data_IF_961735311664
#
_entry.id   IF_961735311664
#
_cell.length_a   1.000
_cell.length_b   1.000
_cell.length_c   1.000
_cell.angle_alpha   90.00
_cell.angle_beta   90.00
_cell.angle_gamma   90.00
#
_symmetry.space_group_name_H-M   'P 1'
#
loop_
_entity.id
_entity.type
_entity.pdbx_description
1 polymer ?
#
# COMPACT_ATOMS: atom_id res chain seq x y z
N UNK A 1 -30.53 30.81 -23.19
CA UNK A 1 -31.33 30.97 -21.96
C UNK A 1 -30.73 29.73 -20.34
N UNK A 2 -31.53 29.02 -20.70
CA UNK A 2 -31.56 28.16 -19.99
C UNK A 2 -30.07 27.48 -19.02
N UNK A 3 -29.53 27.70 -19.81
CA UNK A 3 -28.19 27.39 -19.83
C UNK A 3 -27.05 27.98 -18.65
N UNK A 4 -27.45 29.19 -18.97
CA UNK A 4 -26.85 30.64 -18.11
C UNK A 4 -27.44 30.67 -16.87
N UNK A 5 -28.62 30.20 -16.91
CA UNK A 5 -29.45 30.34 -15.35
C UNK A 5 -28.61 28.99 -14.45
N UNK A 6 -28.84 28.00 -14.92
CA UNK A 6 -28.21 26.73 -14.11
C UNK A 6 -26.83 26.93 -13.92
N UNK A 7 -25.60 27.90 -14.63
CA UNK A 7 -24.55 28.17 -14.51
C UNK A 7 -24.42 28.69 -13.33
N UNK A 8 -25.01 30.31 -13.08
CA UNK A 8 -25.14 31.07 -12.07
C UNK A 8 -26.02 30.64 -10.79
N UNK A 9 -26.85 29.94 -10.84
CA UNK A 9 -27.45 28.92 -10.01
C UNK A 9 -26.29 28.25 -9.01
N UNK A 10 -25.19 27.31 -9.84
CA UNK A 10 -24.74 25.97 -9.07
C UNK A 10 -23.82 27.16 -8.80
N UNK A 11 -23.23 28.30 -9.28
CA UNK A 11 -22.48 29.14 -9.14
C UNK A 11 -22.43 29.77 -7.74
N UNK A 12 -23.92 29.90 -7.03
CA UNK A 12 -24.18 30.67 -6.09
C UNK A 12 -23.74 29.40 -4.69
N UNK A 13 -23.64 28.51 -5.00
CA UNK A 13 -23.71 27.44 -4.06
C UNK A 13 -22.06 26.83 -4.23
N UNK A 14 -21.02 27.51 -3.52
CA UNK A 14 -19.93 27.47 -3.44
C UNK A 14 -19.39 25.79 -2.78
N UNK A 15 -20.33 25.21 -2.12
CA UNK A 15 -19.95 24.23 -1.41
C UNK A 15 -20.76 23.06 -2.42
N UNK A 16 -22.17 22.68 -3.16
CA UNK A 16 -22.29 22.01 -4.03
C UNK A 16 -21.24 21.69 -5.25
N UNK A 17 -20.51 23.07 -6.01
CA UNK A 17 -19.40 22.98 -6.45
C UNK A 17 -18.13 21.92 -6.04
N UNK A 18 -17.88 22.22 -4.81
CA UNK A 18 -16.28 21.58 -4.40
C UNK A 18 -16.68 20.24 -4.12
N UNK A 19 -18.38 19.97 -3.78
CA UNK A 19 -18.67 18.13 -3.93
C UNK A 19 -19.01 17.70 -5.03
N UNK A 20 -19.37 18.59 -5.97
CA UNK A 20 -19.22 17.82 -7.80
C UNK A 20 -18.00 18.06 -7.81
N UNK A 21 -16.86 18.54 -7.84
CA UNK A 21 -15.43 18.99 -8.54
C UNK A 21 -14.85 17.67 -7.16
N UNK A 22 -15.08 17.44 -6.12
CA UNK A 22 -14.57 16.20 -5.52
C UNK A 22 -14.96 14.86 -6.14
N UNK A 23 -16.24 14.75 -6.44
CA UNK A 23 -17.09 13.60 -6.70
C UNK A 23 -16.50 13.40 -8.35
N UNK A 24 -16.16 14.63 -9.12
CA UNK A 24 -15.56 14.19 -10.58
C UNK A 24 -14.38 13.88 -10.26
N UNK A 25 -13.96 14.44 -9.31
CA UNK A 25 -12.19 14.17 -9.24
C UNK A 25 -11.63 12.72 -8.52
N UNK A 26 -12.58 12.03 -7.86
CA UNK A 26 -12.62 10.89 -7.26
C UNK A 26 -13.12 9.95 -8.45
N UNK A 27 -14.10 10.07 -9.46
CA UNK A 27 -14.64 9.23 -10.71
C UNK A 27 -13.27 9.31 -11.52
N UNK A 28 -12.76 9.96 -11.79
CA UNK A 28 -11.39 10.08 -13.13
C UNK A 28 -10.35 9.29 -12.16
N UNK A 29 -10.10 9.49 -10.91
CA UNK A 29 -9.09 8.77 -10.05
C UNK A 29 -9.74 7.00 -10.13
N UNK A 30 -10.76 7.09 -9.96
CA UNK A 30 -11.10 5.58 -9.91
C UNK A 30 -10.95 4.90 -11.75
N UNK A 31 -11.12 6.01 -12.05
CA UNK A 31 -10.30 5.24 -13.33
C UNK A 31 -8.92 4.96 -14.21
N UNK A 32 -8.28 5.64 -13.47
CA UNK A 32 -6.88 5.57 -13.48
C UNK A 32 -6.49 3.86 -13.67
N UNK A 33 -5.97 3.27 -14.65
CA UNK A 33 -5.66 2.48 -14.35
C UNK A 33 -4.68 1.78 -13.64
N UNK A 34 -4.33 1.00 -12.40
CA UNK A 34 -3.82 -0.13 -11.44
C UNK A 34 -2.40 0.48 -12.03
N UNK A 35 -1.37 1.21 -11.44
CA UNK A 35 0.12 1.41 -11.98
C UNK A 35 1.00 -0.23 -11.75
N UNK A 36 1.22 -0.50 -13.04
CA UNK A 36 2.51 -1.99 -12.63
C UNK A 36 3.39 -1.16 -12.50
N UNK A 37 3.27 -1.27 -10.91
CA UNK A 37 4.31 -0.97 -9.85
C UNK A 37 5.48 -2.06 -10.13
N UNK A 38 6.53 -2.03 -11.10
CA UNK A 38 7.74 -2.90 -11.09
C UNK A 38 8.13 -3.41 -9.70
N UNK A 39 9.59 -3.40 -9.32
CA UNK A 39 10.37 -4.13 -8.41
C UNK A 39 9.67 -5.75 -8.70
N UNK A 40 10.81 -6.24 -6.81
CA UNK A 40 10.85 -7.41 -6.58
C UNK A 40 9.46 -8.22 -6.01
N UNK A 41 8.18 -7.89 -6.42
CA UNK A 41 6.95 -7.69 -5.91
C UNK A 41 6.90 -8.99 -6.82
N UNK A 42 5.82 -10.20 -6.27
CA UNK A 42 5.23 -10.98 -6.93
C UNK A 42 3.90 -11.14 -6.43
N UNK A 43 3.23 -11.74 -7.99
CA UNK A 43 1.52 -11.90 -7.98
C UNK A 43 1.23 -13.11 -7.66
N UNK A 44 0.02 -13.15 -6.98
CA UNK A 44 -0.64 -14.16 -6.53
C UNK A 44 -1.85 -14.45 -6.71
N UNK A 45 -2.39 -14.87 -8.13
CA UNK A 45 -3.40 -15.08 -8.68
C UNK A 45 -4.29 -16.42 -8.21
N UNK A 46 -3.77 -16.79 -7.44
CA UNK A 46 -4.71 -18.75 -6.58
C UNK A 46 -4.29 -18.51 -4.96
N UNK A 47 -5.16 -19.24 -4.84
CA UNK A 47 -4.73 -19.77 -3.06
C UNK A 47 -3.79 -20.49 -3.47
N UNK A 48 -3.35 -21.73 -4.16
CA UNK A 48 -2.23 -22.34 -4.23
C UNK A 48 -0.73 -21.45 -4.69
N UNK A 49 -1.06 -19.98 -5.39
CA UNK A 49 0.42 -19.57 -5.53
C UNK A 49 0.84 -18.55 -4.45
N UNK A 50 -0.47 -18.09 -3.67
CA UNK A 50 -0.46 -17.56 -2.24
C UNK A 50 0.16 -18.40 -1.52
N UNK A 51 -0.11 -19.52 -1.34
CA UNK A 51 -0.02 -20.80 -0.14
C UNK A 51 2.02 -20.84 -0.57
N UNK A 52 2.14 -20.81 -1.73
CA UNK A 52 3.36 -21.00 -2.16
C UNK A 52 4.49 -19.61 -1.74
N UNK A 53 4.07 -18.77 -1.92
CA UNK A 53 4.82 -17.39 -1.87
C UNK A 53 5.23 -16.72 -0.02
N UNK A 54 4.03 -17.71 0.82
CA UNK A 54 3.84 -17.30 1.99
C UNK A 54 4.39 -18.57 2.85
N UNK A 55 5.01 -19.48 2.39
CA UNK A 55 5.03 -20.47 2.95
C UNK A 55 6.61 -21.23 3.61
N UNK A 56 7.47 -20.12 3.30
CA UNK A 56 8.60 -20.17 4.21
C UNK A 56 9.17 -18.56 4.19
N UNK A 57 9.70 -18.50 5.53
CA UNK A 57 10.73 -16.91 5.58
C UNK A 57 9.36 -16.16 5.71
N UNK A 58 10.11 -15.11 5.76
CA UNK A 58 9.40 -13.64 6.02
C UNK A 58 8.48 -13.34 4.33
N UNK A 59 7.40 -13.13 4.59
CA UNK A 59 6.36 -12.45 3.77
C UNK A 59 5.90 -11.14 3.64
N UNK A 60 5.77 -10.33 2.86
CA UNK A 60 5.49 -9.48 3.05
C UNK A 60 3.84 -9.08 2.00
N UNK A 61 2.77 -9.04 2.38
CA UNK A 61 1.75 -9.49 1.30
C UNK A 61 0.83 -7.88 1.83
N UNK A 62 0.43 -7.19 0.38
CA UNK A 62 -0.20 -6.55 0.22
C UNK A 62 -1.37 -6.65 -0.53
N UNK A 63 -2.61 -7.00 -0.17
CA UNK A 63 -4.06 -7.09 -0.22
C UNK A 63 -4.57 -5.91 -1.09
N UNK A 64 -4.73 -5.97 -1.80
CA UNK A 64 -5.41 -4.78 -2.78
C UNK A 64 -6.19 -4.92 -3.82
N UNK A 65 -7.21 -3.59 -4.04
CA UNK A 65 -8.06 -3.67 -5.47
C UNK A 65 -7.60 -2.81 -6.58
N UNK A 66 -8.18 -3.16 -7.77
CA UNK A 66 -7.69 -2.09 -8.52
C UNK A 66 -8.48 -0.90 -8.88
N UNK A 67 -9.27 -1.06 -8.32
CA UNK A 67 -10.33 0.43 -8.17
C UNK A 67 -10.04 1.13 -7.22
N UNK A 68 -9.50 0.85 -6.05
CA UNK A 68 -9.23 1.13 -4.57
C UNK A 68 -7.70 2.57 -4.85
N UNK A 69 -8.40 3.80 -4.54
CA UNK A 69 -7.24 4.56 -4.86
C UNK A 69 -6.12 4.96 -3.60
N UNK A 70 -6.40 4.87 -2.62
CA UNK A 70 -5.09 4.41 -1.60
C UNK A 70 -4.35 3.18 -1.74
N UNK A 71 -4.46 2.58 -2.47
CA UNK A 71 -3.88 1.55 -2.95
C UNK A 71 -2.95 1.49 -4.37
N UNK A 72 -3.45 2.55 -5.26
CA UNK A 72 -2.43 2.42 -6.21
C UNK A 72 -1.66 3.94 -6.05
N UNK A 73 -1.91 4.35 -4.66
CA UNK A 73 -1.00 5.53 -4.29
C UNK A 73 0.21 4.54 -3.45
N UNK A 74 0.00 3.50 -2.66
CA UNK A 74 1.26 2.47 -2.43
C UNK A 74 1.49 2.10 -3.02
N UNK A 75 1.43 1.14 -3.89
CA UNK A 75 1.77 0.30 -5.30
C UNK A 75 3.07 0.69 -5.65
N UNK A 76 3.42 2.40 -6.01
CA UNK A 76 5.18 2.51 -6.55
C UNK A 76 5.69 2.48 -5.43
N UNK A 77 5.67 2.90 -4.23
CA UNK A 77 6.21 2.61 -2.88
C UNK A 77 6.62 1.38 -2.34
N UNK A 78 5.28 0.43 -2.46
CA UNK A 78 5.79 -0.77 -2.21
C UNK A 78 6.83 -1.65 -2.64
N UNK A 79 6.84 -1.54 -4.15
CA UNK A 79 7.42 -2.06 -5.40
C UNK A 79 8.88 -1.07 -5.07
N UNK A 80 9.35 0.22 -4.32
CA UNK A 80 10.59 1.01 -4.66
C UNK A 80 10.84 0.22 -2.93
N UNK A 81 10.53 -0.56 -1.79
CA UNK A 81 10.61 -0.91 -0.60
C UNK A 81 10.91 -2.59 -1.14
N UNK A 82 10.30 -3.16 -2.26
CA UNK A 82 10.66 -4.39 -2.32
C UNK A 82 12.21 -4.82 -2.90
N UNK A 83 12.61 -3.25 -3.56
CA UNK A 83 14.13 -3.63 -4.14
C UNK A 83 15.23 -3.05 -3.23
N UNK A 84 14.85 -2.77 -1.97
CA UNK A 84 15.57 -2.12 -0.97
C UNK A 84 16.50 -3.45 -0.83
N UNK A 85 17.83 -3.46 -0.45
CA UNK A 85 18.87 -4.53 -0.13
C UNK A 85 18.39 -4.92 0.98
N UNK A 86 18.08 -3.72 2.30
CA UNK A 86 17.92 -4.02 3.69
C UNK A 86 16.69 -5.25 3.66
N UNK A 87 15.74 -5.11 2.74
CA UNK A 87 14.82 -5.95 2.55
C UNK A 87 15.27 -7.43 1.78
N UNK A 88 16.31 -7.69 1.43
CA UNK A 88 16.04 -8.84 0.24
C UNK A 88 15.87 -9.87 0.63
N UNK A 89 16.13 -10.28 2.70
CA UNK A 89 15.56 -11.47 2.80
C UNK A 89 13.99 -11.05 3.22
N UNK A 90 12.94 -10.75 2.62
CA UNK A 90 11.77 -10.51 2.99
C UNK A 90 11.02 -10.92 1.36
N UNK A 91 10.63 -11.99 0.80
CA UNK A 91 9.43 -11.67 0.02
C UNK A 91 8.28 -10.60 0.20
N UNK A 92 8.27 -10.17 -1.21
CA UNK A 92 7.21 -8.47 -1.45
C UNK A 92 5.96 -9.86 -2.46
N UNK A 93 4.73 -9.74 -1.60
CA UNK A 93 3.91 -10.47 -2.68
C UNK A 93 2.53 -9.63 -2.83
N UNK A 94 1.53 -9.78 -3.93
CA UNK A 94 0.79 -8.93 -4.00
C UNK A 94 -0.33 -9.80 -4.64
N UNK A 95 -1.65 -9.22 -3.87
CA UNK A 95 -3.23 -10.09 -3.66
C UNK A 95 -4.13 -9.34 -4.30
N UNK A 96 -4.35 -9.50 -5.45
CA UNK A 96 -6.02 -8.82 -6.01
C UNK A 96 -7.22 -9.43 -5.08
N UNK A 97 -7.98 -8.88 -4.27
CA UNK A 97 -8.78 -9.22 -3.67
C UNK A 97 -10.25 -9.75 -4.09
N UNK A 98 -10.54 -9.31 -5.32
CA UNK A 98 -11.44 -9.38 -6.39
C UNK A 98 -11.11 -10.73 -6.96
N UNK A 99 -9.84 -10.70 -7.51
CA UNK A 99 -9.04 -12.24 -8.20
C UNK A 99 -9.26 -13.25 -7.49
N UNK A 100 -8.66 -12.92 -5.90
CA UNK A 100 -8.13 -14.55 -5.31
C UNK A 100 -9.02 -14.20 -3.68
N UNK A 101 -10.32 -13.86 -4.08
CA UNK A 101 -11.33 -13.64 -2.64
C UNK A 101 -11.44 -15.00 -1.61
N UNK A 102 -11.17 -15.98 -2.04
CA UNK A 102 -10.92 -17.15 -1.12
C UNK A 102 -10.08 -16.83 -0.26
N UNK A 103 -8.56 -16.50 -0.48
CA UNK A 103 -7.70 -15.60 0.23
C UNK A 103 -7.82 -14.58 1.22
N UNK A 104 -8.78 -13.77 0.43
CA UNK A 104 -9.34 -12.40 1.21
C UNK A 104 -9.79 -13.04 2.39
N UNK A 105 -10.58 -14.29 1.94
CA UNK A 105 -11.51 -14.47 3.06
C UNK A 105 -10.88 -15.25 4.29
N UNK A 106 -9.78 -16.02 3.70
CA UNK A 106 -9.49 -16.76 5.04
C UNK A 106 -8.26 -15.85 5.55
N UNK A 107 -8.13 -14.60 5.33
CA UNK A 107 -6.89 -13.77 5.58
C UNK A 107 -7.78 -12.72 6.74
N UNK A 108 -9.13 -12.78 6.60
CA UNK A 108 -9.86 -11.89 7.28
C UNK A 108 -9.45 -10.33 6.88
N UNK A 109 -9.77 -9.96 5.28
CA UNK A 109 -9.34 -8.83 4.95
C UNK A 109 -10.41 -8.11 4.72
N UNK A 110 -10.76 -6.89 5.36
CA UNK A 110 -12.24 -6.24 5.58
C UNK A 110 -11.81 -4.88 4.73
N UNK A 111 -10.73 -4.70 4.54
CA UNK A 111 -10.43 -3.37 4.19
C UNK A 111 -9.29 -2.88 3.18
N UNK A 112 -9.20 -2.38 2.14
CA UNK A 112 -7.73 -2.26 1.32
C UNK A 112 -7.23 -0.50 1.44
N UNK A 113 -5.88 -0.51 1.35
CA UNK A 113 -4.78 -1.43 1.06
C UNK A 113 -4.89 -2.68 2.76
N UNK A 114 -4.31 -3.45 2.77
CA UNK A 114 -3.99 -4.84 3.81
C UNK A 114 -2.65 -5.15 3.67
N UNK A 115 -1.81 -4.94 4.59
CA UNK A 115 -0.44 -5.12 4.38
C UNK A 115 -0.30 -6.16 5.55
N UNK A 116 -0.45 -7.79 4.93
CA UNK A 116 -0.07 -8.86 6.08
C UNK A 116 1.25 -9.34 6.05
N UNK A 117 1.90 -9.47 7.26
CA UNK A 117 3.21 -10.00 7.27
C UNK A 117 2.70 -11.42 7.81
N UNK A 118 3.76 -12.15 7.24
CA UNK A 118 3.39 -14.20 7.34
C UNK A 118 4.56 -14.59 7.37
N UNK A 119 5.00 -15.50 8.16
CA UNK A 119 6.13 -16.26 8.57
C UNK A 119 5.72 -17.88 8.37
N UNK A 120 6.68 -18.04 8.15
CA UNK A 120 6.62 -19.64 7.28
C UNK A 120 4.75 -20.02 7.49
N UNK A 121 4.18 -19.47 6.26
CA UNK A 121 3.24 -19.88 6.18
C UNK A 121 2.12 -19.20 7.47
N UNK A 122 2.03 -18.58 8.30
CA UNK A 122 1.28 -18.05 9.16
C UNK A 122 1.36 -16.15 9.12
N UNK A 123 0.42 -16.06 9.41
CA UNK A 123 0.43 -14.30 9.09
C UNK A 123 0.33 -14.25 10.94
N UNK A 124 1.88 -13.45 11.30
CA UNK A 124 2.02 -12.73 12.40
C UNK A 124 1.36 -11.58 12.97
N UNK A 125 1.20 -11.15 11.79
CA UNK A 125 0.44 -9.41 12.21
C UNK A 125 0.26 -8.90 10.85
N UNK A 126 -0.72 -7.69 11.01
CA UNK A 126 -1.26 -7.47 9.56
C UNK A 126 -0.96 -5.41 10.06
N UNK A 127 -1.36 -4.52 8.76
CA UNK A 127 -0.89 -3.21 8.32
C UNK A 127 -1.96 -2.73 8.22
N UNK A 128 -3.22 -2.00 8.74
CA UNK A 128 -4.81 -1.95 7.58
C UNK A 128 -4.27 -0.35 7.53
N UNK A 129 -4.88 -0.24 6.15
CA UNK A 129 -3.97 1.80 4.69
C UNK A 129 -2.89 1.21 4.99
N UNK A 130 -2.11 2.36 4.49
CA UNK A 130 -1.00 2.42 4.17
C UNK A 130 -0.02 3.18 4.52
N UNK A 131 1.08 2.95 5.98
CA UNK A 131 1.88 3.77 6.26
C UNK A 131 2.73 2.92 6.06
N UNK A 132 4.20 3.77 5.16
CA UNK A 132 5.48 3.28 5.06
C UNK A 132 6.00 3.17 6.65
N UNK A 133 5.93 4.41 7.01
CA UNK A 133 6.84 4.16 7.98
C UNK A 133 6.60 2.94 9.34
N UNK A 134 5.66 2.57 9.40
CA UNK A 134 4.80 1.33 10.17
C UNK A 134 5.26 0.28 9.45
N UNK A 135 5.28 0.00 8.21
CA UNK A 135 5.56 -1.21 7.67
C UNK A 135 6.91 -2.02 7.44
N UNK A 136 7.76 -0.42 7.75
CA UNK A 136 9.39 -0.18 7.52
C UNK A 136 9.84 -0.49 9.07
N UNK A 137 9.16 -0.30 9.82
CA UNK A 137 9.77 -0.22 11.47
C UNK A 137 9.12 -1.90 11.40
N UNK A 138 7.95 -2.21 11.28
CA UNK A 138 7.98 -3.91 11.38
C UNK A 138 8.69 -4.48 10.17
N UNK A 139 9.12 -4.44 9.21
CA UNK A 139 10.04 -5.35 8.69
C UNK A 139 11.14 -5.02 9.38
N UNK A 140 11.74 -4.02 9.69
CA UNK A 140 13.15 -3.71 10.54
C UNK A 140 13.31 -4.72 11.77
N UNK A 141 11.90 -4.62 12.25
CA UNK A 141 11.91 -6.09 13.79
C UNK A 141 11.69 -6.91 13.53
N UNK A 142 11.23 -7.55 12.39
CA UNK A 142 11.29 -9.12 12.17
C UNK A 142 12.12 -9.36 11.15
N UNK A 143 13.32 -8.50 11.02
CA UNK A 143 14.62 -9.19 9.85
C UNK A 143 15.66 -8.55 11.18
N UNK A 144 15.30 -8.29 12.19
CA UNK A 144 16.07 -7.99 13.36
C UNK A 144 17.22 -7.38 12.68
N UNK A 145 16.61 -6.31 11.53
CA UNK A 145 17.62 -5.61 11.32
C UNK A 145 18.02 -4.41 12.18
N UNK A 146 18.77 -3.96 13.16
CA UNK A 146 19.41 -3.06 14.41
C UNK A 146 19.38 -1.61 12.83
N UNK A 147 18.44 -0.81 13.62
CA UNK A 147 17.71 0.41 13.64
C UNK A 147 19.70 0.88 13.74
N UNK A 148 20.78 1.23 13.45
CA UNK A 148 21.70 1.81 13.67
C UNK A 148 21.19 3.34 13.04
N UNK A 149 20.95 3.63 14.44
CA UNK A 149 21.56 5.07 14.83
C UNK A 149 21.54 6.00 14.27
N UNK A 150 20.58 6.86 13.61
CA UNK A 150 20.40 8.39 13.15
C UNK A 150 21.35 9.26 14.53
N UNK A 151 22.20 8.90 14.71
CA UNK A 151 22.95 9.99 15.46
C UNK A 151 23.56 10.89 14.48
N UNK A 152 23.30 11.82 14.63
CA UNK A 152 24.22 12.42 13.63
C UNK A 152 25.22 12.83 14.24
N UNK A 153 26.47 13.09 13.64
CA UNK A 153 27.76 12.78 13.58
C UNK A 153 27.84 14.31 14.87
N UNK A 154 28.65 13.60 16.24
CA UNK A 154 29.17 14.07 16.91
C UNK A 154 30.53 14.89 16.61
N UNK A 155 30.26 15.83 15.88
CA UNK A 155 31.38 16.80 15.39
C UNK A 155 31.75 17.83 16.26
N UNK A 156 33.07 17.93 16.97
CA UNK A 156 33.38 19.20 17.40
C UNK A 156 33.11 19.37 18.63
N UNK A 157 33.42 18.01 19.55
CA UNK A 157 34.56 19.21 20.78
C UNK A 157 35.93 19.38 20.61
N UNK A 158 35.96 20.68 20.39
CA UNK A 158 36.86 21.42 20.96
C UNK A 158 38.50 21.17 21.04
N UNK A 159 39.38 21.19 20.31
CA UNK A 159 40.48 21.72 20.72
C UNK A 159 40.80 23.03 21.21
N UNK A 160 41.13 22.67 22.86
CA UNK A 160 41.77 23.88 23.05
C UNK A 160 43.75 23.77 22.63
#
# INVERSE_FOLDING_TARGET
MFVMDAINWLMARPVLCLLIFMFIRSMIQSRQPFPEAGGRTKGAHSTAEFDGLVKEGLTLVDFYATWCPPCKAAAPIYARMSEEEAFAKCTFAKVNVDEVRAVASSENVSAMPTFGFFEDGKRSTQVVGFSEAKIRQMLNSKLKLNTVNDNPPKELQKVD
#
